data_IF_438510937951
#
_entry.id   IF_438510937951
#
_cell.length_a   1.000
_cell.length_b   1.000
_cell.length_c   1.000
_cell.angle_alpha   90.00
_cell.angle_beta   90.00
_cell.angle_gamma   90.00
#
_symmetry.space_group_name_H-M   'P 1'
#
loop_
_entity.id
_entity.type
_entity.pdbx_description
1 polymer ?
#
# COMPACT_ATOMS: atom_id res chain seq x y z
N UNK A 1 3.57 18.44 4.92
CA UNK A 1 3.84 17.12 6.31
C UNK A 1 4.78 17.70 6.98
N UNK A 2 5.58 18.17 6.12
CA UNK A 2 7.15 18.55 7.60
C UNK A 2 6.87 20.05 6.75
N UNK A 3 6.43 21.14 7.78
CA UNK A 3 6.50 22.43 7.30
C UNK A 3 8.03 22.86 6.96
N UNK A 4 8.80 22.21 7.92
CA UNK A 4 10.46 22.95 7.50
C UNK A 4 10.98 22.43 6.05
N UNK A 5 10.65 21.50 5.56
CA UNK A 5 11.20 20.62 4.36
C UNK A 5 10.23 21.56 3.41
N UNK A 6 9.00 22.02 3.32
CA UNK A 6 8.49 22.89 2.62
C UNK A 6 9.40 24.03 2.57
N UNK A 7 9.74 24.65 3.72
CA UNK A 7 10.41 26.03 3.38
C UNK A 7 11.72 25.92 3.12
N UNK A 8 12.56 24.71 2.69
CA UNK A 8 13.90 24.53 1.86
C UNK A 8 13.67 24.07 0.59
N UNK A 9 12.52 23.55 0.19
CA UNK A 9 12.34 22.95 -0.88
C UNK A 9 11.49 23.91 -1.88
N UNK A 10 11.47 25.26 -1.53
CA UNK A 10 10.60 26.65 -2.16
C UNK A 10 11.60 27.16 -2.30
N UNK A 11 12.63 26.91 -1.32
CA UNK A 11 14.12 28.14 -1.42
C UNK A 11 15.10 27.79 -2.85
N UNK A 12 14.83 26.22 -3.13
CA UNK A 12 15.58 25.52 -3.75
C UNK A 12 15.02 25.44 -5.26
N UNK A 13 14.02 25.41 -4.95
CA UNK A 13 13.18 24.70 -6.43
C UNK A 13 12.01 26.02 -6.89
N UNK A 14 12.09 27.36 -6.06
CA UNK A 14 11.15 28.26 -6.18
C UNK A 14 9.55 27.77 -6.15
N UNK A 15 9.06 26.55 -5.45
CA UNK A 15 7.87 26.06 -5.93
C UNK A 15 7.12 26.51 -4.11
N UNK A 16 6.06 27.11 -4.80
CA UNK A 16 5.37 27.74 -3.42
C UNK A 16 4.64 26.55 -2.32
N UNK A 17 4.78 26.32 -0.99
CA UNK A 17 3.97 25.97 -0.23
C UNK A 17 2.45 26.10 -0.26
N UNK A 18 1.75 24.53 -0.50
CA UNK A 18 0.56 24.33 -1.06
C UNK A 18 0.12 23.75 -2.53
N UNK A 19 0.93 23.65 -3.52
CA UNK A 19 1.05 23.02 -3.99
C UNK A 19 0.70 21.24 -4.40
N UNK A 20 1.29 21.12 -3.33
CA UNK A 20 1.61 19.25 -2.58
C UNK A 20 -0.02 18.86 -2.96
N UNK A 21 -1.11 19.49 -2.52
CA UNK A 21 -2.39 18.93 -3.16
C UNK A 21 -2.55 18.95 -4.16
N UNK A 22 -2.01 20.32 -4.85
CA UNK A 22 -2.79 20.53 -6.40
C UNK A 22 -2.15 18.67 -7.20
N UNK A 23 -0.74 18.97 -6.61
CA UNK A 23 0.10 17.45 -7.29
C UNK A 23 -0.57 15.99 -7.01
N UNK A 24 -1.36 16.10 -5.35
CA UNK A 24 -1.75 14.46 -4.99
C UNK A 24 -2.83 14.96 -6.36
N UNK A 25 -3.96 15.51 -6.14
CA UNK A 25 -5.40 15.33 -7.15
C UNK A 25 -4.60 15.02 -8.34
N UNK A 26 -3.57 15.63 -8.87
CA UNK A 26 -3.59 15.72 -10.46
C UNK A 26 -3.04 14.07 -10.41
N UNK A 27 -2.05 13.30 -9.82
CA UNK A 27 -1.49 12.16 -9.51
C UNK A 27 -2.63 11.29 -9.15
N UNK A 28 -3.83 11.55 -8.62
CA UNK A 28 -4.56 10.82 -8.28
C UNK A 28 -5.54 10.71 -9.84
N UNK A 29 -5.92 11.67 -10.39
CA UNK A 29 -6.27 11.37 -12.02
C UNK A 29 -5.84 11.01 -12.78
N UNK A 30 -4.54 10.78 -12.78
CA UNK A 30 -4.12 10.34 -13.75
C UNK A 30 -3.54 9.24 -13.59
N UNK A 31 -3.73 8.24 -12.75
CA UNK A 31 -3.69 7.12 -12.04
C UNK A 31 -2.20 6.73 -11.90
N UNK A 32 -1.32 7.66 -11.08
CA UNK A 32 0.20 7.97 -11.08
C UNK A 32 0.33 7.26 -9.01
N UNK A 33 0.43 6.17 -9.20
CA UNK A 33 0.87 5.85 -7.98
C UNK A 33 2.07 6.49 -7.47
N UNK A 34 1.64 7.06 -6.03
CA UNK A 34 2.48 7.95 -5.38
C UNK A 34 3.33 7.68 -3.95
N UNK A 35 4.41 7.81 -3.99
CA UNK A 35 5.12 7.16 -2.81
C UNK A 35 5.83 7.90 -2.36
N UNK A 36 6.20 8.10 -0.78
CA UNK A 36 6.75 8.95 -0.20
C UNK A 36 8.26 8.40 0.66
N UNK A 37 8.88 7.10 0.09
CA UNK A 37 9.67 6.44 0.61
C UNK A 37 10.57 5.92 -0.52
N UNK A 38 11.80 5.92 -0.48
CA UNK A 38 12.80 5.29 -2.27
C UNK A 38 12.39 3.63 -1.92
N UNK A 39 12.22 3.09 -0.56
CA UNK A 39 11.85 1.53 -0.93
C UNK A 39 10.18 1.41 -1.26
N UNK A 40 9.39 2.22 -0.64
CA UNK A 40 7.69 2.40 -1.53
C UNK A 40 8.14 2.46 -3.49
N UNK A 41 9.19 2.90 -3.68
CA UNK A 41 9.25 2.88 -5.26
C UNK A 41 9.52 1.41 -6.04
N UNK A 42 10.30 0.95 -5.22
CA UNK A 42 10.59 -0.69 -5.93
C UNK A 42 9.62 -1.47 -5.70
N UNK A 43 8.38 -0.98 -4.37
CA UNK A 43 7.57 -1.91 -4.01
C UNK A 43 6.65 -1.76 -5.68
N UNK A 44 6.45 -0.43 -5.68
CA UNK A 44 5.52 -0.19 -6.44
C UNK A 44 5.38 -0.50 -7.63
N UNK A 45 6.99 -0.50 -8.26
CA UNK A 45 7.51 -1.07 -9.61
C UNK A 45 7.19 -2.57 -9.95
N UNK A 46 7.73 -3.15 -8.70
CA UNK A 46 7.45 -4.80 -8.41
C UNK A 46 5.94 -4.96 -8.79
N UNK A 47 5.21 -4.87 -7.77
CA UNK A 47 3.65 -4.93 -7.99
C UNK A 47 2.91 -4.66 -9.28
N UNK A 48 3.45 -3.13 -10.01
CA UNK A 48 2.69 -2.90 -11.43
C UNK A 48 3.53 -3.87 -12.48
N UNK A 49 4.88 -4.76 -12.45
CA UNK A 49 5.48 -5.40 -13.30
C UNK A 49 4.86 -6.78 -13.05
N UNK A 50 4.00 -7.13 -12.41
CA UNK A 50 3.06 -8.51 -11.79
C UNK A 50 1.78 -8.27 -13.01
N UNK A 51 1.79 -9.32 -13.93
CA UNK A 51 0.44 -10.01 -14.84
C UNK A 51 -0.45 -9.47 -14.15
N UNK A 52 -0.81 -10.26 -13.27
CA UNK A 52 -2.42 -10.05 -12.39
C UNK A 52 -2.52 -9.14 -11.71
N UNK A 53 -3.14 -8.30 -11.59
CA UNK A 53 -3.87 -7.06 -10.31
C UNK A 53 -4.92 -8.21 -9.63
N UNK A 54 -4.67 -7.70 -8.35
CA UNK A 54 -6.08 -7.86 -7.77
C UNK A 54 -7.12 -7.53 -7.98
N UNK A 55 -8.38 -8.43 -8.13
CA UNK A 55 -9.35 -7.81 -8.75
C UNK A 55 -10.39 -7.33 -7.41
N UNK A 56 -9.94 -6.88 -6.58
CA UNK A 56 -10.80 -6.37 -5.56
C UNK A 56 -9.63 -5.63 -4.33
N UNK A 57 -10.42 -5.28 -3.18
CA UNK A 57 -9.69 -4.81 -1.79
C UNK A 57 -9.95 -6.37 -0.72
N UNK A 58 -10.47 -7.43 -1.36
CA UNK A 58 -10.18 -8.79 -0.27
C UNK A 58 -8.89 -9.25 -0.41
N UNK A 59 -8.14 -9.51 0.32
CA UNK A 59 -7.01 -10.42 0.61
C UNK A 59 -6.69 -11.08 2.19
N UNK A 60 -6.29 -12.56 1.47
CA UNK A 60 -6.05 -13.55 2.48
C UNK A 60 -4.13 -12.87 2.89
N UNK A 61 -4.20 -13.14 4.34
CA UNK A 61 -3.41 -12.93 4.96
C UNK A 61 -2.61 -14.70 5.31
N UNK A 62 -1.97 -15.32 5.28
CA UNK A 62 -1.02 -16.50 5.71
C UNK A 62 0.35 -16.10 6.34
N UNK A 63 0.21 -16.85 7.70
CA UNK A 63 1.34 -16.04 8.54
C UNK A 63 1.95 -17.50 9.36
N UNK A 64 3.75 -17.86 9.60
CA UNK A 64 3.49 -18.67 10.54
C UNK A 64 3.92 -18.17 11.82
N UNK A 65 3.58 -16.91 12.30
CA UNK A 65 3.76 -15.94 13.53
C UNK A 65 2.37 -15.45 13.20
N UNK A 66 2.11 -15.15 14.83
CA UNK A 66 1.16 -14.13 15.05
C UNK A 66 1.31 -12.51 14.93
N UNK A 67 2.14 -12.40 15.36
CA UNK A 67 2.62 -11.20 15.45
C UNK A 67 2.57 -10.24 14.21
N UNK A 68 3.17 -10.82 12.61
CA UNK A 68 3.35 -10.12 11.91
C UNK A 68 1.91 -10.13 10.86
N UNK A 69 1.08 -11.36 11.33
CA UNK A 69 -0.41 -11.32 11.24
C UNK A 69 -0.95 -10.12 11.44
N UNK A 70 -0.50 -9.91 12.68
CA UNK A 70 -1.68 -8.98 13.49
C UNK A 70 -0.82 -7.51 12.67
N UNK A 71 -0.03 -6.86 12.46
CA UNK A 71 0.48 -6.29 11.31
C UNK A 71 0.30 -5.80 10.32
N UNK A 72 0.28 -6.95 9.58
CA UNK A 72 -0.55 -7.17 8.44
C UNK A 72 -1.64 -6.85 8.16
N UNK A 73 -2.63 -6.91 9.28
CA UNK A 73 -3.72 -6.98 9.23
C UNK A 73 -4.11 -5.63 9.76
N UNK A 74 -3.76 -4.69 10.20
CA UNK A 74 -3.73 -3.70 10.27
C UNK A 74 -3.15 -3.10 9.44
N UNK A 75 -2.43 -2.98 8.40
CA UNK A 75 -1.81 -2.38 7.38
C UNK A 75 -3.16 -2.32 6.35
N UNK A 76 -3.18 -3.39 6.47
CA UNK A 76 -4.30 -4.18 5.52
C UNK A 76 -5.87 -3.30 5.69
N UNK A 77 -6.57 -2.94 6.94
CA UNK A 77 -7.37 -2.01 7.26
C UNK A 77 -7.12 -0.83 7.29
N UNK A 78 -5.76 -0.33 7.80
CA UNK A 78 -5.92 1.35 7.11
C UNK A 78 -5.45 1.64 5.98
N UNK A 79 -5.24 0.68 5.01
CA UNK A 79 -5.46 1.07 3.69
C UNK A 79 -6.56 0.54 3.24
N UNK A 80 -7.83 0.35 3.70
CA UNK A 80 -9.16 0.32 3.16
C UNK A 80 -9.25 -1.04 2.55
N UNK A 81 -8.66 -2.24 2.84
CA UNK A 81 -8.56 -3.71 2.25
C UNK A 81 -9.54 -4.17 3.34
N UNK A 82 -9.87 -5.49 2.69
CA UNK A 82 -10.97 -6.15 3.33
C UNK A 82 -9.79 -7.56 3.75
N UNK A 83 -10.38 -8.54 4.98
CA UNK A 83 -9.53 -9.46 5.15
C UNK A 83 -10.91 -10.33 4.09
N UNK A 84 -10.16 -11.43 3.29
CA UNK A 84 -10.85 -12.27 2.70
C UNK A 84 -11.19 -12.87 3.96
N UNK A 85 -12.90 -13.79 3.14
CA UNK A 85 -13.32 -15.01 3.66
C UNK A 85 -13.02 -16.07 2.98
N UNK A 86 -12.48 -17.34 3.35
CA UNK A 86 -11.93 -18.40 2.39
C UNK A 86 -13.03 -19.31 2.54
N UNK A 87 -13.19 -20.03 2.13
CA UNK A 87 -14.08 -20.84 1.71
C UNK A 87 -13.70 -22.03 1.93
N UNK A 88 -14.31 -22.95 2.49
CA UNK A 88 -14.43 -24.61 2.98
C UNK A 88 -13.59 -24.99 2.74
N UNK A 89 -13.90 -25.50 1.15
CA UNK A 89 -12.40 -26.37 0.56
C UNK A 89 -11.31 -25.77 0.81
N UNK A 90 -11.03 -24.04 1.13
CA UNK A 90 -9.61 -23.72 1.31
C UNK A 90 -9.35 -23.94 2.34
N UNK A 91 -9.82 -24.07 3.76
CA UNK A 91 -9.38 -23.85 4.94
C UNK A 91 -9.67 -25.49 5.13
N UNK A 92 -10.35 -26.47 4.78
CA UNK A 92 -9.81 -27.70 4.72
C UNK A 92 -8.24 -28.11 4.05
N UNK A 93 -8.36 -27.62 3.06
CA UNK A 93 -6.72 -27.89 2.26
C UNK A 93 -5.57 -27.27 3.01
N UNK A 94 -6.15 -25.82 3.69
CA UNK A 94 -4.86 -25.33 4.43
C UNK A 94 -4.34 -25.95 5.90
N UNK A 95 -5.22 -26.53 6.62
CA UNK A 95 -5.63 -27.52 7.57
C UNK A 95 -4.43 -28.44 7.58
N UNK A 96 -4.24 -29.47 6.03
CA UNK A 96 -3.89 -30.74 5.70
C UNK A 96 -2.19 -29.92 5.56
N UNK A 97 -1.80 -29.09 5.76
CA UNK A 97 -0.57 -28.31 5.69
C UNK A 97 -0.19 -27.69 7.21
N UNK A 98 -1.46 -27.52 7.82
CA UNK A 98 -0.28 -26.79 9.58
C UNK A 98 -0.25 -27.75 9.62
N UNK A 99 1.30 -27.97 10.33
CA UNK A 99 1.60 -28.75 11.16
C UNK A 99 1.60 -28.99 12.78
#
# INVERSE_FOLDING_TARGET
RFEPVAEISTSYTGGLAGVDQVYDAAFHRAGVVRVYELDGMFDAAELLSKKETPRGPRLAIVTNAGGPGLMATDELVARKGILAQLGEQTTEALADIAL
#
